data_IF_389540460445
#
_entry.id   IF_389540460445
#
_cell.length_a   1.000
_cell.length_b   1.000
_cell.length_c   1.000
_cell.angle_alpha   90.00
_cell.angle_beta   90.00
_cell.angle_gamma   90.00
#
_symmetry.space_group_name_H-M   'P 1'
#
loop_
_entity.id
_entity.type
_entity.pdbx_description
1 polymer ?
#
# COMPACT_ATOMS: atom_id res chain seq x y z
N UNK A 1 14.62 9.37 -1.30
CA UNK A 1 14.84 8.41 -1.97
C UNK A 1 13.79 8.42 -2.89
N UNK A 2 14.13 7.44 -4.19
CA UNK A 2 13.17 7.69 -5.00
C UNK A 2 13.37 6.32 -6.01
N UNK A 3 12.47 5.31 -5.66
CA UNK A 3 12.22 4.60 -6.53
C UNK A 3 11.42 4.53 -8.06
N UNK A 4 11.18 4.22 -9.16
CA UNK A 4 10.44 4.59 -10.42
C UNK A 4 10.48 3.48 -10.88
N UNK A 5 9.07 2.70 -11.00
CA UNK A 5 8.79 1.90 -11.87
C UNK A 5 7.60 2.03 -12.89
N UNK A 6 8.01 1.40 -14.30
CA UNK A 6 7.25 1.03 -15.12
C UNK A 6 7.45 0.21 -16.31
N UNK A 7 6.57 0.25 -17.16
CA UNK A 7 6.13 -0.75 -18.12
C UNK A 7 7.26 -0.40 -19.57
N UNK A 8 8.05 -1.40 -19.39
CA UNK A 8 9.22 -0.85 -20.94
C UNK A 8 7.88 -1.24 -22.11
N UNK A 9 8.36 -0.32 -23.62
CA UNK A 9 7.39 -0.83 -24.89
C UNK A 9 7.37 -2.41 -25.16
N UNK A 10 8.33 -3.34 -24.79
CA UNK A 10 8.08 -4.81 -24.66
C UNK A 10 7.37 -5.12 -23.22
N UNK A 11 6.27 -4.13 -22.95
CA UNK A 11 5.64 -4.65 -21.80
C UNK A 11 5.92 -5.84 -20.68
N UNK A 12 7.30 -5.20 -20.39
CA UNK A 12 8.17 -5.87 -19.58
C UNK A 12 7.91 -4.81 -17.68
N UNK A 13 8.26 -5.12 -16.81
CA UNK A 13 8.42 -4.34 -15.63
C UNK A 13 9.81 -4.29 -15.37
N UNK A 14 10.08 -2.79 -15.42
CA UNK A 14 11.81 -2.32 -15.15
C UNK A 14 11.10 -0.95 -14.25
N UNK A 15 12.49 -1.02 -13.35
CA UNK A 15 12.68 0.33 -12.29
C UNK A 15 14.42 0.50 -12.65
N UNK A 16 14.28 2.10 -12.11
CA UNK A 16 15.19 3.01 -11.92
C UNK A 16 15.43 3.06 -10.10
N UNK A 17 16.31 3.58 -9.68
CA UNK A 17 16.47 3.63 -8.46
C UNK A 17 17.97 5.15 -8.43
N UNK A 18 17.01 5.87 -7.32
CA UNK A 18 17.31 7.11 -6.44
C UNK A 18 17.79 6.77 -5.21
N UNK A 19 19.11 7.03 -4.98
CA UNK A 19 19.75 7.27 -3.18
C UNK A 19 19.96 8.30 -2.69
N UNK A 20 19.31 8.81 -1.92
CA UNK A 20 20.23 10.00 -1.21
C UNK A 20 20.92 9.64 -0.17
N UNK A 21 21.75 10.09 0.07
CA UNK A 21 23.17 9.24 1.15
C UNK A 21 23.77 10.68 1.80
N UNK A 22 23.30 11.46 1.17
CA UNK A 22 24.05 12.98 2.28
C UNK A 22 24.14 13.16 3.61
N UNK A 23 22.78 11.94 4.05
CA UNK A 23 23.15 12.60 6.05
C UNK A 23 23.02 10.95 6.70
N UNK A 24 23.50 9.91 5.62
CA UNK A 24 23.25 8.43 6.53
C UNK A 24 25.19 8.25 6.57
N UNK A 25 25.36 8.26 7.96
CA UNK A 25 26.90 7.57 8.76
C UNK A 25 27.33 6.28 8.19
N UNK A 26 26.86 6.34 7.07
CA UNK A 26 27.79 4.87 6.66
C UNK A 26 28.85 4.42 6.33
N UNK A 27 29.68 3.48 6.66
CA UNK A 27 31.18 3.25 5.90
C UNK A 27 31.30 3.61 4.43
N UNK A 28 32.26 3.61 4.18
CA UNK A 28 32.41 4.26 2.83
C UNK A 28 32.43 2.87 1.75
N UNK A 29 32.99 1.59 2.37
CA UNK A 29 32.93 0.69 1.78
C UNK A 29 31.90 -0.16 2.01
N UNK A 30 30.73 0.21 3.19
CA UNK A 30 29.34 -0.75 2.47
C UNK A 30 29.07 -1.27 1.71
N UNK A 31 28.45 -2.50 1.50
CA UNK A 31 28.00 -2.91 0.16
C UNK A 31 26.50 -2.05 -0.04
N UNK A 32 25.78 -1.37 -0.62
CA UNK A 32 24.51 -1.15 -0.89
C UNK A 32 23.73 -2.50 -1.57
N UNK A 33 22.63 -2.59 -1.87
CA UNK A 33 22.12 -3.10 -2.32
C UNK A 33 20.31 -3.50 -2.22
N UNK A 34 19.65 -2.95 -3.24
CA UNK A 34 18.61 -2.82 -3.92
C UNK A 34 17.43 -4.31 -4.03
N UNK A 35 16.67 -4.62 -3.01
CA UNK A 35 15.79 -5.47 -3.68
C UNK A 35 14.20 -5.36 -3.90
N UNK A 36 14.39 -5.87 -5.13
CA UNK A 36 11.97 -5.55 -5.60
C UNK A 36 11.54 -7.33 -5.02
N UNK A 37 10.74 -6.95 -4.34
CA UNK A 37 10.38 -8.46 -3.80
C UNK A 37 8.46 -8.14 -3.85
N UNK A 38 7.72 -9.33 -4.00
CA UNK A 38 6.40 -9.46 -3.75
C UNK A 38 5.83 -10.98 -3.79
N UNK A 39 5.28 -11.11 -2.39
CA UNK A 39 5.30 -12.49 -2.27
C UNK A 39 6.53 -13.35 -2.23
N UNK A 40 6.57 -14.34 -2.85
CA UNK A 40 7.40 -15.21 -3.22
C UNK A 40 8.44 -14.86 -4.15
N UNK A 41 8.06 -13.61 -5.35
CA UNK A 41 9.39 -12.78 -5.65
C UNK A 41 10.32 -12.33 -4.83
N UNK A 42 11.52 -12.40 -5.33
CA UNK A 42 13.06 -11.61 -4.71
C UNK A 42 13.71 -11.43 -5.89
N UNK A 43 13.79 -10.36 -6.14
CA UNK A 43 15.08 -10.02 -6.81
C UNK A 43 16.21 -9.10 -6.41
N UNK A 44 17.63 -9.12 -6.02
CA UNK A 44 18.04 -8.38 -5.47
C UNK A 44 19.31 -7.79 -6.60
N UNK A 45 19.85 -6.62 -6.26
CA UNK A 45 20.78 -5.79 -7.03
C UNK A 45 21.52 -5.13 -6.77
N UNK A 46 22.52 -5.38 -7.13
CA UNK A 46 23.68 -4.94 -6.67
C UNK A 46 24.38 -3.36 -6.43
N UNK A 47 24.20 -2.70 -6.15
CA UNK A 47 24.37 -1.27 -5.89
C UNK A 47 25.52 0.01 -5.67
N UNK A 48 26.62 -1.12 -5.36
CA UNK A 48 27.86 -0.33 -5.26
C UNK A 48 28.29 0.00 -3.57
N UNK A 49 29.19 1.02 -3.89
CA UNK A 49 29.09 1.38 -2.00
C UNK A 49 28.60 3.30 -1.89
N UNK A 50 29.06 3.36 -0.71
CA UNK A 50 28.35 5.31 -0.54
C UNK A 50 29.71 5.74 -1.62
N UNK A 51 31.12 5.08 -1.46
CA UNK A 51 32.03 6.17 -2.15
C UNK A 51 31.48 6.08 -3.47
N UNK A 52 30.98 4.99 -4.17
CA UNK A 52 31.04 4.64 -5.50
C UNK A 52 29.35 3.75 -5.65
N UNK A 53 28.34 4.69 -6.01
CA UNK A 53 27.57 4.13 -6.29
C UNK A 53 26.97 3.56 -7.28
N UNK A 54 26.16 2.41 -7.56
CA UNK A 54 25.78 2.22 -8.92
C UNK A 54 24.46 1.74 -8.46
N UNK A 55 23.83 2.82 -9.14
CA UNK A 55 22.13 3.04 -8.72
C UNK A 55 21.45 2.20 -10.09
N UNK A 56 20.82 1.41 -9.83
CA UNK A 56 20.00 0.71 -10.92
C UNK A 56 19.03 1.67 -12.34
N UNK A 57 19.18 1.50 -13.73
CA UNK A 57 18.61 2.23 -14.37
C UNK A 57 17.95 1.39 -15.21
N UNK A 58 16.92 1.05 -15.92
CA UNK A 58 16.48 0.11 -16.65
C UNK A 58 16.52 -1.26 -16.26
N UNK A 59 16.38 -1.80 -14.75
CA UNK A 59 16.72 -3.30 -14.27
C UNK A 59 14.98 -3.57 -14.93
N UNK A 60 15.04 -4.84 -15.69
CA UNK A 60 13.58 -5.20 -15.32
C UNK A 60 13.47 -6.23 -14.72
N UNK A 61 12.12 -6.41 -14.35
CA UNK A 61 11.82 -7.51 -12.93
C UNK A 61 11.40 -8.62 -14.00
N UNK A 62 12.04 -9.69 -14.18
CA UNK A 62 11.88 -10.84 -15.12
C UNK A 62 10.27 -11.48 -13.94
N UNK A 63 9.17 -12.00 -14.42
CA UNK A 63 8.31 -13.25 -14.21
C UNK A 63 7.42 -12.38 -12.73
N UNK A 64 7.40 -10.79 -13.64
CA UNK A 64 6.25 -10.39 -12.37
C UNK A 64 5.13 -9.77 -14.13
N UNK A 65 4.04 -9.68 -13.64
CA UNK A 65 3.11 -9.07 -14.49
C UNK A 65 3.53 -7.14 -14.58
N UNK A 66 3.27 -6.76 -15.63
CA UNK A 66 3.52 -5.03 -15.91
C UNK A 66 2.37 -4.48 -14.49
N UNK A 67 1.47 -4.76 -13.87
CA UNK A 67 0.83 -4.07 -12.58
C UNK A 67 1.04 -4.71 -11.63
N UNK A 68 2.06 -5.84 -11.40
CA UNK A 68 2.32 -6.52 -9.98
C UNK A 68 2.19 -5.02 -8.79
N UNK A 69 2.22 -5.34 -7.37
CA UNK A 69 2.64 -4.96 -6.56
C UNK A 69 4.08 -4.95 -6.03
N UNK A 70 5.45 -4.06 -6.68
CA UNK A 70 6.40 -4.17 -6.09
C UNK A 70 7.19 -3.56 -5.14
N UNK A 71 7.10 -3.91 -3.83
CA UNK A 71 7.86 -2.96 -3.05
C UNK A 71 9.50 -3.50 -3.15
N UNK A 72 9.78 -2.48 -2.78
CA UNK A 72 12.00 -2.67 -2.58
C UNK A 72 11.73 -2.26 -1.28
N UNK A 73 13.33 -2.81 -1.10
CA UNK A 73 14.26 -2.20 0.04
C UNK A 73 15.45 -2.34 0.00
N UNK A 74 16.41 -1.27 0.93
CA UNK A 74 17.39 -0.68 0.28
C UNK A 74 18.13 -1.00 1.74
N UNK A 75 19.32 -1.78 1.48
CA UNK A 75 20.76 -2.58 2.57
C UNK A 75 21.66 -2.17 2.30
N UNK A 76 22.22 -1.81 2.96
CA UNK A 76 23.84 -1.36 3.71
C UNK A 76 23.97 -2.29 4.24
N UNK A 77 25.35 -2.97 3.98
CA UNK A 77 26.31 -4.07 4.77
C UNK A 77 27.11 -4.11 4.89
N UNK A 78 27.85 -4.45 6.10
CA UNK A 78 29.75 -4.36 5.92
C UNK A 78 30.42 -5.90 5.19
N UNK A 79 31.73 -5.94 5.32
CA UNK A 79 32.57 -6.74 4.86
C UNK A 79 31.71 -8.12 5.53
N UNK A 80 31.42 -8.53 6.41
CA UNK A 80 31.32 -9.48 7.59
C UNK A 80 29.47 -10.12 7.07
N UNK A 81 28.84 -9.55 5.99
CA UNK A 81 27.24 -9.69 6.35
C UNK A 81 26.36 -9.52 7.11
N UNK A 82 26.85 -8.28 7.85
CA UNK A 82 26.00 -7.31 8.80
C UNK A 82 25.12 -6.23 8.08
N UNK A 83 23.88 -6.49 8.34
CA UNK A 83 22.69 -4.98 8.05
C UNK A 83 23.68 -3.84 9.01
N UNK A 84 23.94 -2.60 8.29
CA UNK A 84 24.27 -1.73 8.49
C UNK A 84 22.93 -0.38 9.10
N UNK A 85 22.19 -0.63 7.52
CA UNK A 85 20.82 0.44 7.72
C UNK A 85 20.15 -0.43 7.06
N UNK A 86 18.86 -0.64 6.93
CA UNK A 86 17.95 -0.96 5.82
C UNK A 86 16.97 0.30 5.64
N UNK A 87 16.23 0.44 4.92
CA UNK A 87 15.01 1.39 4.37
C UNK A 87 14.15 -0.15 3.69
N UNK A 88 12.66 -0.15 4.28
CA UNK A 88 11.96 -1.74 3.93
C UNK A 88 10.49 -0.56 3.07
N UNK A 89 10.11 -1.97 2.48
CA UNK A 89 8.15 -1.61 2.49
C UNK A 89 8.35 -0.31 1.44
N UNK A 90 9.48 -0.10 0.77
CA UNK A 90 9.11 1.35 -0.35
C UNK A 90 8.26 1.03 -1.44
N UNK A 91 7.57 1.62 -1.46
CA UNK A 91 6.32 1.70 -2.95
C UNK A 91 6.76 2.51 -3.51
N UNK A 92 7.11 2.07 -4.93
CA UNK A 92 7.81 2.65 -6.13
C UNK A 92 6.42 3.58 -6.45
N UNK A 93 7.57 4.76 -7.25
CA UNK A 93 6.39 6.03 -7.92
C UNK A 93 5.92 5.12 -9.45
N UNK A 94 4.92 5.01 -9.47
CA UNK A 94 4.41 4.75 -11.10
C UNK A 94 4.43 5.79 -12.56
N UNK A 95 4.64 5.54 -13.21
CA UNK A 95 4.33 7.15 -14.13
C UNK A 95 2.94 7.04 -14.19
N UNK A 96 1.85 6.38 -13.97
CA UNK A 96 0.73 6.62 -14.06
C UNK A 96 0.19 7.42 -12.87
N UNK A 97 0.91 7.28 -11.46
CA UNK A 97 0.51 8.18 -10.19
C UNK A 97 0.39 9.35 -10.80
N UNK A 98 -0.91 10.34 -10.78
CA UNK A 98 -1.36 11.75 -10.75
C UNK A 98 -1.11 12.38 -9.28
N UNK A 99 -0.96 11.41 -8.66
CA UNK A 99 -0.66 12.23 -6.87
C UNK A 99 0.80 11.71 -6.72
N UNK A 100 2.06 12.56 -6.75
CA UNK A 100 3.20 12.39 -6.70
C UNK A 100 3.95 12.39 -5.55
N UNK A 101 2.67 12.76 -4.29
CA UNK A 101 3.53 12.78 -2.72
C UNK A 101 2.12 12.28 -1.52
N UNK A 102 1.33 11.33 -2.49
CA UNK A 102 0.65 10.39 -1.37
C UNK A 102 0.86 9.14 -1.41
N UNK A 103 1.28 8.62 -0.26
CA UNK A 103 1.32 6.86 -0.26
C UNK A 103 0.13 6.09 -0.14
N UNK A 104 0.04 5.34 -1.37
CA UNK A 104 -0.78 4.71 -1.79
C UNK A 104 -1.27 3.46 -0.16
N UNK A 105 -2.57 3.72 0.18
CA UNK A 105 -2.46 2.77 1.43
C UNK A 105 -3.07 1.66 1.16
N UNK A 106 -4.22 1.45 -0.23
CA UNK A 106 -4.29 0.46 -0.76
C UNK A 106 -4.43 0.51 -2.51
N UNK A 107 -3.31 -0.24 -2.53
CA UNK A 107 -2.91 -0.74 -4.12
C UNK A 107 -4.07 -1.52 -5.04
N UNK A 108 -4.60 -1.18 -5.76
CA UNK A 108 -5.56 -2.38 -6.92
C UNK A 108 -4.34 -2.91 -7.43
N UNK A 109 -4.87 -4.16 -7.19
CA UNK A 109 -4.35 -5.69 -8.44
C UNK A 109 -5.75 -6.31 -9.15
N UNK A 110 -4.92 -6.89 -10.17
CA UNK A 110 -6.45 -7.73 -10.90
C UNK A 110 -5.69 -9.16 -10.63
N UNK A 111 -7.33 -9.94 -10.62
CA UNK A 111 -6.75 -11.45 -10.83
C UNK A 111 -7.79 -12.28 -11.24
N UNK A 112 -7.93 -13.36 -11.70
CA UNK A 112 -9.04 -14.33 -11.68
C UNK A 112 -9.89 -14.46 -10.70
N UNK A 113 -11.08 -13.71 -9.94
CA UNK A 113 -11.62 -14.07 -8.96
C UNK A 113 -12.72 -15.03 -8.95
N UNK A 114 -12.88 -15.73 -10.71
CA UNK A 114 -13.75 -16.69 -10.20
C UNK A 114 -15.10 -15.56 -10.41
N UNK A 115 -16.16 -15.72 -9.60
CA UNK A 115 -17.77 -15.33 -9.44
C UNK A 115 -17.69 -13.72 -8.44
N UNK A 116 -16.49 -13.70 -8.04
CA UNK A 116 -16.32 -12.37 -7.32
C UNK A 116 -15.88 -11.23 -8.04
N UNK A 117 -16.92 -10.28 -7.56
CA UNK A 117 -16.28 -8.72 -8.43
C UNK A 117 -15.02 -8.44 -8.11
N UNK A 118 -14.92 -8.40 -6.61
CA UNK A 118 -13.54 -7.84 -5.93
C UNK A 118 -13.21 -8.53 -4.71
N UNK A 119 -12.24 -8.23 -3.97
CA UNK A 119 -11.49 -9.09 -2.97
C UNK A 119 -10.39 -8.47 -2.06
N UNK A 120 -10.47 -8.47 -0.85
CA UNK A 120 -9.57 -7.46 -0.42
C UNK A 120 -8.76 -9.07 0.51
N UNK A 121 -7.63 -8.40 -0.06
CA UNK A 121 -5.72 -9.20 -0.04
C UNK A 121 -5.71 -8.71 1.54
N UNK A 122 -5.61 -9.52 2.41
CA UNK A 122 -4.95 -8.83 3.64
C UNK A 122 -3.48 -9.93 4.08
N UNK A 123 -3.59 -10.70 3.19
CA UNK A 123 -2.46 -11.90 3.95
C UNK A 123 -1.18 -11.46 3.15
N UNK A 124 -0.98 -10.78 2.03
CA UNK A 124 0.13 -10.36 1.68
C UNK A 124 1.08 -9.53 2.97
N UNK A 125 2.19 -9.02 2.51
CA UNK A 125 2.94 -7.79 3.28
C UNK A 125 2.63 -6.24 3.15
N UNK A 126 1.51 -6.18 1.95
CA UNK A 126 0.97 -4.62 2.20
C UNK A 126 -0.97 -5.11 1.75
N UNK A 127 -1.86 -4.41 2.28
CA UNK A 127 -3.21 -5.11 2.26
C UNK A 127 -3.34 -4.65 0.41
N UNK A 128 -3.91 -5.06 -0.29
CA UNK A 128 -4.46 -4.54 -1.91
C UNK A 128 -6.14 -5.03 -2.05
N UNK A 129 -6.58 -4.04 -2.84
CA UNK A 129 -7.91 -4.38 -3.44
C UNK A 129 -7.79 -5.14 -4.78
N UNK A 130 -8.10 -6.30 -4.86
CA UNK A 130 -8.18 -7.31 -5.70
C UNK A 130 -9.41 -7.10 -6.67
N UNK A 131 -8.99 -7.06 -8.46
CA UNK A 131 -10.99 -6.80 -8.83
C UNK A 131 -10.13 -7.83 -9.78
N UNK A 132 -11.21 -8.48 -9.97
CA UNK A 132 -11.39 -9.71 -11.37
C UNK A 132 -11.18 -8.79 -12.41
N UNK A 133 -10.47 -9.76 -13.63
CA UNK A 133 -9.95 -9.32 -14.39
C UNK A 133 -10.70 -9.92 -15.64
N UNK A 134 -11.29 -10.58 -15.27
CA UNK A 134 -12.93 -11.19 -16.25
C UNK A 134 -13.60 -10.17 -16.64
N UNK A 135 -13.99 -9.10 -15.93
CA UNK A 135 -14.43 -8.37 -16.32
C UNK A 135 -14.10 -6.94 -16.96
N UNK A 136 -14.40 -6.99 -18.23
CA UNK A 136 -13.89 -5.56 -19.00
C UNK A 136 -14.53 -4.49 -18.07
N UNK A 137 -13.40 -3.29 -18.17
CA UNK A 137 -13.12 -2.31 -18.12
C UNK A 137 -13.23 -1.70 -16.76
N UNK A 138 -12.78 -3.24 -15.55
CA UNK A 138 -13.47 -3.24 -14.42
C UNK A 138 -12.41 -1.44 -13.51
N UNK A 139 -11.18 -1.60 -14.35
CA UNK A 139 -10.17 -0.40 -13.29
C UNK A 139 -11.54 1.09 -13.45
N UNK A 140 -11.60 0.72 -14.82
CA UNK A 140 -12.38 2.58 -15.00
C UNK A 140 -13.50 2.57 -14.15
N UNK A 141 -14.39 1.29 -14.08
CA UNK A 141 -15.54 0.95 -13.01
C UNK A 141 -14.99 1.21 -11.93
N UNK A 142 -13.84 0.84 -11.39
CA UNK A 142 -13.51 0.79 -9.70
C UNK A 142 -13.20 2.76 -9.83
N UNK A 143 -12.78 3.36 -10.54
CA UNK A 143 -12.09 4.49 -10.78
C UNK A 143 -13.52 5.60 -10.76
N UNK A 144 -14.24 5.42 -11.27
CA UNK A 144 -15.21 6.67 -11.81
C UNK A 144 -16.56 6.28 -11.93
N UNK A 145 -17.15 4.89 -11.42
CA UNK A 145 -18.54 4.60 -11.30
C UNK A 145 -18.94 4.64 -9.68
N UNK A 146 -19.59 6.05 -9.32
CA UNK A 146 -20.31 6.21 -7.94
C UNK A 146 -20.98 5.37 -7.38
N UNK A 147 -21.73 4.45 -7.94
CA UNK A 147 -22.29 3.17 -7.24
C UNK A 147 -21.10 2.17 -6.66
N UNK A 148 -19.88 2.19 -7.41
CA UNK A 148 -19.18 1.06 -7.20
C UNK A 148 -18.36 1.86 -6.14
N UNK A 149 -18.04 3.00 -6.23
CA UNK A 149 -17.14 3.63 -5.16
C UNK A 149 -17.48 3.91 -3.71
N UNK A 150 -19.01 3.74 -3.50
CA UNK A 150 -20.16 3.78 -2.42
C UNK A 150 -20.37 2.49 -2.01
N UNK A 151 -20.38 1.70 -2.45
CA UNK A 151 -20.58 0.20 -1.99
C UNK A 151 -19.58 -0.33 -1.85
N UNK A 152 -18.39 -0.31 -2.72
CA UNK A 152 -17.16 -1.33 -2.43
C UNK A 152 -16.01 -0.70 -1.02
N UNK A 153 -15.69 0.90 -1.34
CA UNK A 153 -14.77 1.36 -0.70
C UNK A 153 -15.39 1.61 0.94
N UNK A 154 -15.95 1.86 1.28
CA UNK A 154 -16.15 1.50 2.78
C UNK A 154 -16.48 0.50 3.79
N UNK A 155 -16.91 -0.22 2.65
CA UNK A 155 -16.59 -1.96 2.94
C UNK A 155 -15.17 -2.53 3.20
N UNK A 156 -14.79 -1.68 2.09
CA UNK A 156 -12.90 -2.20 2.44
C UNK A 156 -12.56 -1.46 3.87
N UNK A 157 -12.97 -0.47 3.82
CA UNK A 157 -12.22 0.38 5.01
C UNK A 157 -12.62 -0.53 6.65
N UNK A 158 -13.91 -0.91 6.19
CA UNK A 158 -14.21 -1.57 7.58
C UNK A 158 -13.66 -2.52 7.52
N UNK A 159 -13.42 -3.80 6.59
CA UNK A 159 -12.64 -4.80 6.38
C UNK A 159 -10.97 -4.84 7.11
N UNK A 160 -10.73 -3.55 6.45
CA UNK A 160 -8.97 -3.29 6.76
C UNK A 160 -9.11 -2.87 8.22
N UNK A 161 -9.85 -1.80 8.97
CA UNK A 161 -9.85 -1.81 10.42
C UNK A 161 -10.29 -2.53 10.99
N UNK A 162 -11.22 -3.38 10.65
CA UNK A 162 -11.97 -4.78 11.35
C UNK A 162 -10.38 -6.04 11.41
N UNK A 163 -9.87 -6.01 10.63
CA UNK A 163 -8.69 -6.71 10.88
C UNK A 163 -7.44 -6.62 11.37
N UNK A 164 -7.11 -4.95 11.49
CA UNK A 164 -6.09 -4.71 12.35
C UNK A 164 -6.71 -4.30 13.79
N UNK A 165 -7.63 -3.88 14.27
CA UNK A 165 -8.22 -3.70 15.47
C UNK A 165 -8.79 -4.87 16.07
N UNK A 166 -9.66 -5.40 15.46
CA UNK A 166 -9.75 -6.97 15.83
C UNK A 166 -9.38 -8.19 15.52
N UNK A 167 -8.68 -8.87 14.47
CA UNK A 167 -7.70 -9.75 13.90
C UNK A 167 -6.38 -9.36 15.09
N UNK A 168 -5.75 -8.32 15.26
CA UNK A 168 -4.54 -8.11 15.33
C UNK A 168 -4.34 -7.59 16.53
N UNK A 169 -5.32 -7.10 16.87
CA UNK A 169 -5.35 -6.03 18.04
C UNK A 169 -4.21 -4.80 18.07
N UNK A 170 -3.48 -4.35 16.59
CA UNK A 170 -2.74 -3.15 16.39
C UNK A 170 -3.52 -1.98 17.08
N UNK A 171 -3.42 -1.24 17.72
CA UNK A 171 -4.15 -0.24 18.62
C UNK A 171 -3.46 1.24 18.47
N UNK A 172 -2.14 1.30 18.51
CA UNK A 172 -1.50 2.34 18.17
C UNK A 172 -0.65 2.73 17.19
N UNK A 173 -1.11 3.48 16.58
CA UNK A 173 -0.78 3.77 14.87
C UNK A 173 0.69 4.20 15.47
N UNK A 174 1.46 4.41 17.15
CA UNK A 174 2.70 4.61 16.09
C UNK A 174 4.01 4.00 16.81
N UNK A 175 3.49 2.57 16.73
CA UNK A 175 4.17 0.80 17.31
C UNK A 175 4.86 0.62 16.12
N UNK A 176 4.76 0.87 14.99
CA UNK A 176 6.19 0.34 13.91
C UNK A 176 5.15 1.45 12.55
N UNK A 177 6.03 3.15 12.76
CA UNK A 177 5.23 4.40 11.79
C UNK A 177 4.91 4.16 10.48
N UNK A 178 5.82 2.84 10.06
CA UNK A 178 5.96 2.57 8.71
C UNK A 178 5.30 1.26 8.14
N UNK A 179 4.78 0.28 8.88
CA UNK A 179 4.25 -0.54 9.00
C UNK A 179 2.38 0.02 8.39
N UNK A 180 1.85 -1.17 7.79
CA UNK A 180 0.38 -0.61 6.65
C UNK A 180 -0.61 -0.07 7.84
N UNK A 181 -0.47 -1.40 9.03
CA UNK A 181 -1.50 -1.30 10.02
C UNK A 181 -1.52 0.33 10.66
N UNK A 182 -0.70 0.83 11.26
CA UNK A 182 -0.20 2.20 11.80
C UNK A 182 -0.71 3.60 10.57
N UNK A 183 -0.54 3.22 9.38
CA UNK A 183 -0.64 4.19 8.74
C UNK A 183 -2.09 4.08 8.29
N UNK A 184 -2.59 3.10 8.68
CA UNK A 184 -4.06 2.83 8.60
C UNK A 184 -5.36 3.45 9.30
N UNK A 185 -4.39 3.54 10.09
CA UNK A 185 -5.25 3.97 11.97
C UNK A 185 -5.11 5.25 11.73
N UNK A 186 -3.76 5.90 11.25
CA UNK A 186 -3.44 7.55 11.11
C UNK A 186 -4.31 8.06 10.32
N UNK A 187 -4.42 7.12 9.06
CA UNK A 187 -5.83 7.87 8.39
C UNK A 187 -7.29 8.14 8.72
N UNK A 188 -7.12 6.58 9.94
CA UNK A 188 -9.35 6.56 10.13
C UNK A 188 -9.04 7.71 11.38
N UNK A 189 -7.92 7.86 12.40
CA UNK A 189 -8.02 8.96 13.46
C UNK A 189 -8.10 10.25 12.65
N UNK A 190 -6.91 10.36 11.72
CA UNK A 190 -7.11 11.88 10.63
C UNK A 190 -8.64 11.88 10.22
N UNK A 191 -9.42 11.21 9.50
CA UNK A 191 -10.62 11.48 9.54
C UNK A 191 -11.73 11.62 10.47
N UNK A 192 -11.91 11.08 11.42
CA UNK A 192 -12.54 11.59 12.64
C UNK A 192 -12.34 12.46 13.46
N UNK A 193 -11.13 14.05 12.81
CA UNK A 193 -11.09 14.83 13.18
C UNK A 193 -10.53 14.74 14.74
N UNK A 194 -10.73 13.49 15.71
CA UNK A 194 -10.56 12.87 16.85
C UNK A 194 -9.16 12.13 17.40
N UNK A 195 -8.25 12.50 18.21
CA UNK A 195 -7.56 11.78 18.28
C UNK A 195 -7.86 10.34 19.39
N UNK A 196 -8.89 9.70 19.09
CA UNK A 196 -9.22 8.84 19.85
C UNK A 196 -9.43 7.33 19.16
N UNK A 197 -8.16 6.74 20.15
CA UNK A 197 -7.30 5.41 19.58
C UNK A 197 -8.28 4.60 19.53
N UNK A 198 -8.34 3.30 19.08
CA UNK A 198 -9.28 2.29 19.08
C UNK A 198 -8.78 1.42 20.68
N UNK A 199 -10.20 1.30 21.11
CA UNK A 199 -10.15 0.26 22.12
C UNK A 199 -8.97 -0.97 22.12
N UNK A 200 -8.23 -1.88 23.09
CA UNK A 200 -6.91 -2.61 23.38
C UNK A 200 -7.38 -3.46 23.98
N UNK A 201 -8.09 -5.05 23.46
CA UNK A 201 -7.63 -6.20 24.41
C UNK A 201 -8.79 -6.60 23.79
N UNK A 202 -8.95 -8.14 24.10
CA UNK A 202 -9.87 -9.02 23.92
C UNK A 202 -11.14 -9.07 24.25
N UNK A 203 -11.73 -8.68 25.82
CA UNK A 203 -12.88 -9.04 26.24
C UNK A 203 -14.12 -8.63 25.56
N UNK A 204 -14.86 -9.30 25.67
CA UNK A 204 -16.73 -9.12 24.75
C UNK A 204 -16.35 -7.29 24.86
N UNK A 205 -16.68 -6.74 25.80
CA UNK A 205 -17.19 -5.87 26.02
C UNK A 205 -16.02 -4.60 25.04
N UNK A 206 -14.94 -4.57 25.45
CA UNK A 206 -13.79 -4.03 24.34
C UNK A 206 -14.29 -4.61 22.60
N UNK A 207 -14.29 -5.77 22.65
CA UNK A 207 -14.54 -6.23 20.89
C UNK A 207 -15.98 -5.57 20.62
N UNK A 208 -17.00 -5.02 21.73
CA UNK A 208 -18.23 -4.78 21.37
C UNK A 208 -17.98 -2.91 21.22
N UNK A 209 -17.03 -2.44 21.92
CA UNK A 209 -16.51 -0.98 21.31
C UNK A 209 -15.33 -0.90 20.16
N UNK A 210 -14.69 -1.95 20.31
CA UNK A 210 -13.69 -1.80 18.89
C UNK A 210 -14.77 -1.70 18.02
N UNK A 211 -16.13 -2.83 17.57
CA UNK A 211 -16.58 -2.20 16.25
C UNK A 211 -17.76 -0.91 16.57
N UNK A 212 -17.88 -0.45 17.48
CA UNK A 212 -18.07 0.86 17.42
C UNK A 212 -17.42 1.78 16.64
N UNK A 213 -15.99 1.72 16.96
CA UNK A 213 -15.13 2.51 16.89
C UNK A 213 -14.77 2.34 15.81
N UNK A 214 -14.87 0.88 14.81
CA UNK A 214 -14.63 1.41 12.96
C UNK A 214 -15.68 1.53 12.37
N UNK A 215 -17.27 1.49 13.59
CA UNK A 215 -18.24 1.94 12.47
C UNK A 215 -18.08 3.37 12.62
N UNK A 216 -17.80 4.17 13.54
CA UNK A 216 -17.67 5.85 13.48
C UNK A 216 -16.05 6.43 12.62
N UNK A 217 -15.17 5.47 12.16
CA UNK A 217 -14.07 5.50 11.24
C UNK A 217 -14.67 5.69 10.38
N UNK A 218 -15.63 4.73 9.70
CA UNK A 218 -16.32 4.58 8.45
C UNK A 218 -17.21 5.49 8.19
N UNK A 219 -17.98 5.72 9.07
CA UNK A 219 -19.05 7.09 8.93
C UNK A 219 -18.38 8.41 8.66
N UNK A 220 -16.84 8.70 9.14
CA UNK A 220 -16.15 9.50 9.02
C UNK A 220 -15.28 9.62 7.63
N UNK A 221 -15.14 8.39 6.72
CA UNK A 221 -14.44 7.95 5.66
C UNK A 221 -15.77 8.29 4.88
N UNK A 222 -17.29 8.03 5.18
CA UNK A 222 -17.66 7.99 3.76
C UNK A 222 -18.30 9.86 3.58
N UNK A 223 -18.29 10.04 5.01
CA UNK A 223 -18.42 11.99 5.03
C UNK A 223 -17.61 12.69 4.65
N UNK A 224 -16.49 12.37 4.64
CA UNK A 224 -15.06 13.11 4.24
C UNK A 224 -15.04 12.68 2.45
N UNK A 225 -16.27 11.58 1.91
CA UNK A 225 -16.04 11.42 0.24
C UNK A 225 -17.57 11.33 0.09
N UNK A 226 -18.67 12.14 0.65
CA UNK A 226 -19.47 12.36 0.43
C UNK A 226 -20.40 11.59 -0.49
N UNK A 227 -20.43 10.01 0.02
CA UNK A 227 -20.53 9.02 -0.48
C UNK A 227 -22.09 8.68 -0.66
N UNK A 228 -22.73 8.91 0.20
CA UNK A 228 -24.77 9.49 -0.07
C UNK A 228 -24.84 10.06 -1.15
N UNK A 229 -24.10 11.26 -0.92
CA UNK A 229 -24.29 12.49 -2.38
C UNK A 229 -24.19 12.61 -3.37
N UNK A 230 -23.04 11.72 -3.57
CA UNK A 230 -22.73 11.06 -4.90
C UNK A 230 -23.43 10.14 -5.52
N UNK A 231 -23.79 8.59 -4.44
CA UNK A 231 -24.72 8.02 -4.78
C UNK A 231 -26.20 8.21 -5.48
N UNK A 232 -26.63 9.30 -4.56
CA UNK A 232 -27.84 9.71 -5.13
C UNK A 232 -27.76 10.34 -6.40
N UNK A 233 -26.92 11.30 -6.73
CA UNK A 233 -26.81 12.36 -7.90
C UNK A 233 -26.60 11.32 -8.94
N UNK A 234 -26.25 10.08 -8.62
CA UNK A 234 -25.74 8.93 -10.21
C UNK A 234 -27.02 8.73 -10.26
N UNK A 235 -27.85 7.78 -9.78
CA UNK A 235 -29.02 7.69 -9.50
C UNK A 235 -29.96 8.36 -10.21
N UNK A 236 -30.02 9.90 -9.56
CA UNK A 236 -31.34 10.59 -10.61
C UNK A 236 -31.08 10.91 -11.74
N UNK A 237 -29.66 11.13 -11.76
CA UNK A 237 -29.23 11.25 -13.17
C UNK A 237 -29.48 10.46 -14.64
N UNK A 238 -29.58 9.28 -13.89
CA UNK A 238 -30.15 7.90 -15.29
C UNK A 238 -31.39 7.76 -15.44
N UNK A 239 -32.37 8.64 -14.73
CA UNK A 239 -33.99 8.69 -14.99
C UNK A 239 -34.17 10.22 -15.62
#
# INVERSE_FOLDING_TARGET
>A
MNIFLYATPEGNLAFDAGLDMENLSLPFDAKLYIEAYRRTYLRRFACGTPAQPRLPRGQILDGLDSRALVMFRVKAVDGRGRILAVADRIIPRRSDDEDAGKQCLLPVEFADLGHSIWRLDLEGEWPSLLLNNRIDNIREIARADESFQALVYPEVVRQVLYHIVVGEDHTDPDTDPDDWMSLWLRFAIGLMGRKTLPPSGGEDQVLLDKGRWIDDAVDAFCASQQVVDRFMRNHQAAD
#
